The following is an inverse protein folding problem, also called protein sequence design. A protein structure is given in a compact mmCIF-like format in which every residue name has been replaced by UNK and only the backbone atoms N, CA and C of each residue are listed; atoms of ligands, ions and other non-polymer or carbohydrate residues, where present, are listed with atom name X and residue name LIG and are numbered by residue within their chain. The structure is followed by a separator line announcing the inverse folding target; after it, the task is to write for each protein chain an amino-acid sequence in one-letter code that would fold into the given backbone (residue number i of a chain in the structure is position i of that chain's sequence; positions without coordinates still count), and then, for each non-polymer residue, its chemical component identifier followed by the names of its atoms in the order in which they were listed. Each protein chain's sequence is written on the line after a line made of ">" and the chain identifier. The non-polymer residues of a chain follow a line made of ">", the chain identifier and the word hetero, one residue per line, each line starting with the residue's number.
data_IF_399541169406
#
_entry.id   IF_399541169406
#
_cell.length_a   1.000
_cell.length_b   1.000
_cell.length_c   1.000
_cell.angle_alpha   90.00
_cell.angle_beta   90.00
_cell.angle_gamma   90.00
#
_symmetry.space_group_name_H-M   'P 1'
#
loop_
_entity.id
_entity.type
_entity.pdbx_description
1 polymer ?
#
# COMPACT_ATOMS: atom_id res chain seq x y z
N UNK A 1 -9.72 -16.05 -12.95
CA UNK A 1 -9.68 -15.29 -13.24
C UNK A 1 -9.09 -13.87 -12.24
N UNK A 2 -9.20 -14.34 -11.00
CA UNK A 2 -8.80 -13.16 -9.78
C UNK A 2 -7.49 -13.50 -9.79
N UNK A 3 -6.44 -14.37 -10.16
CA UNK A 3 -5.10 -13.85 -10.39
C UNK A 3 -4.58 -13.14 -11.34
N UNK A 4 -5.49 -13.26 -12.39
CA UNK A 4 -5.53 -12.24 -13.20
C UNK A 4 -5.20 -10.69 -13.35
N UNK A 5 -5.93 -9.92 -11.76
CA UNK A 5 -5.85 -8.88 -12.24
C UNK A 5 -5.11 -8.35 -11.26
N UNK A 6 -4.79 -6.71 -11.66
CA UNK A 6 -3.49 -6.12 -11.85
C UNK A 6 -3.73 -5.75 -10.17
N UNK A 7 -2.23 -5.21 -9.46
CA UNK A 7 -2.62 -4.94 -8.32
C UNK A 7 -2.79 -3.32 -7.73
N UNK A 8 -2.96 -2.51 -9.27
CA UNK A 8 -3.83 -1.11 -9.34
C UNK A 8 -5.65 -1.70 -9.32
N UNK A 9 -5.53 -2.50 -9.59
CA UNK A 9 -7.11 -3.19 -9.43
C UNK A 9 -7.43 -2.82 -7.88
N UNK A 10 -6.21 -4.22 -7.28
CA UNK A 10 -6.77 -4.10 -5.96
C UNK A 10 -6.83 -2.70 -5.26
N UNK A 11 -5.63 -2.18 -5.72
CA UNK A 11 -5.86 -0.32 -5.00
C UNK A 11 -6.95 0.04 -5.61
N UNK A 12 -7.33 0.09 -6.54
CA UNK A 12 -8.24 1.23 -6.74
C UNK A 12 -9.47 0.84 -6.00
N UNK A 13 -9.86 -0.49 -5.61
CA UNK A 13 -11.10 -0.48 -4.88
C UNK A 13 -10.76 -0.37 -3.23
N UNK A 14 -9.45 0.36 -2.74
CA UNK A 14 -9.46 1.30 -1.64
C UNK A 14 -9.88 2.45 -1.95
N UNK A 15 -10.04 3.32 -3.19
CA UNK A 15 -10.50 4.30 -3.27
C UNK A 15 -11.94 4.46 -2.89
N UNK A 16 -12.40 6.07 -3.20
CA UNK A 16 -13.32 6.06 -2.98
C UNK A 16 -14.91 5.70 -3.83
N UNK A 17 -14.22 4.93 -4.90
CA UNK A 17 -15.14 4.80 -5.79
C UNK A 17 -15.06 5.25 -6.85
N UNK A 18 -15.50 5.01 -8.23
CA UNK A 18 -15.91 5.89 -9.12
C UNK A 18 -17.58 6.43 -9.85
N UNK A 19 -17.55 6.56 -10.68
CA UNK A 19 -18.92 6.87 -11.40
C UNK A 19 -19.29 5.29 -12.05
N UNK A 20 -20.71 5.00 -11.65
CA UNK A 20 -21.05 4.09 -11.94
C UNK A 20 -22.26 4.55 -13.29
N UNK A 21 -21.78 4.24 -14.79
CA UNK A 21 -21.99 4.27 -15.92
C UNK A 21 -23.43 3.02 -15.94
N UNK A 22 -24.59 3.84 -15.56
CA UNK A 22 -25.74 3.24 -16.17
C UNK A 22 -26.63 4.13 -16.83
N UNK A 23 -27.39 3.99 -17.63
CA UNK A 23 -28.09 4.40 -18.80
C UNK A 23 -28.30 5.42 -18.13
N UNK A 24 -28.06 6.93 -19.05
CA UNK A 24 -28.34 7.80 -19.05
C UNK A 24 -30.14 8.16 -18.31
N UNK A 25 -31.07 9.18 -17.49
CA UNK A 25 -30.25 9.86 -16.47
C UNK A 25 -29.60 9.51 -14.79
N UNK A 26 -29.44 7.81 -14.91
CA UNK A 26 -29.03 7.53 -13.57
C UNK A 26 -28.28 7.15 -13.70
N UNK A 27 -27.46 8.19 -13.48
CA UNK A 27 -25.71 8.35 -13.34
C UNK A 27 -25.77 8.46 -11.73
N UNK A 28 -24.73 6.95 -11.32
CA UNK A 28 -24.63 7.30 -9.33
C UNK A 28 -23.14 7.27 -9.39
N UNK A 29 -22.61 7.70 -8.03
CA UNK A 29 -21.26 7.33 -7.58
C UNK A 29 -21.63 6.20 -7.06
N UNK A 30 -20.31 5.28 -7.16
CA UNK A 30 -20.15 4.03 -5.99
C UNK A 30 -19.34 4.84 -4.56
N UNK A 31 -20.08 4.00 -4.01
CA UNK A 31 -19.69 4.40 -2.47
C UNK A 31 -18.88 3.47 -1.43
N UNK A 32 -17.85 3.13 -2.17
CA UNK A 32 -17.08 1.78 -1.75
C UNK A 32 -16.46 1.83 -0.12
N UNK A 33 -16.37 2.62 0.75
CA UNK A 33 -16.93 3.32 2.06
C UNK A 33 -18.09 2.55 2.43
N UNK A 34 -19.02 3.00 2.09
CA UNK A 34 -20.17 2.10 2.57
C UNK A 34 -20.37 0.56 1.80
N UNK A 35 -20.52 0.60 0.82
CA UNK A 35 -20.48 -0.40 0.09
C UNK A 35 -19.67 -1.75 0.31
N UNK A 36 -18.55 -1.52 0.30
CA UNK A 36 -17.51 -2.76 0.50
C UNK A 36 -16.42 -2.42 1.90
N UNK A 37 -16.13 -0.92 2.59
CA UNK A 37 -15.09 -1.24 3.08
C UNK A 37 -15.41 -1.06 4.80
N UNK A 38 -16.62 -0.35 4.74
CA UNK A 38 -17.46 -0.13 6.42
C UNK A 38 -17.50 -1.50 7.36
N UNK A 39 -17.98 -3.16 6.43
CA UNK A 39 -17.91 -4.05 6.60
C UNK A 39 -16.76 -5.00 6.76
N UNK A 40 -15.49 -4.44 5.89
CA UNK A 40 -15.00 -5.35 4.65
C UNK A 40 -13.11 -5.28 5.55
N UNK A 41 -13.31 -4.04 5.70
CA UNK A 41 -11.86 -3.30 5.99
C UNK A 41 -11.28 -4.21 7.32
N UNK A 42 -11.74 -5.06 8.06
CA UNK A 42 -11.09 -5.58 9.23
C UNK A 42 -11.23 -7.21 8.52
N UNK A 43 -12.12 -7.70 8.00
CA UNK A 43 -12.13 -9.01 7.58
C UNK A 43 -11.16 -9.20 6.79
N UNK A 44 -11.04 -7.76 5.54
CA UNK A 44 -9.60 -8.31 4.59
C UNK A 44 -8.07 -8.03 5.31
N UNK A 45 -8.02 -6.66 6.10
CA UNK A 45 -6.45 -6.61 7.19
C UNK A 45 -7.32 -7.22 8.47
N UNK A 46 -7.03 -8.13 8.57
CA UNK A 46 -7.45 -9.07 9.70
C UNK A 46 -6.11 -8.53 11.24
N UNK A 47 -5.03 -8.19 11.16
CA UNK A 47 -4.11 -7.06 11.57
C UNK A 47 -4.03 -5.86 11.82
N UNK A 48 -4.92 -5.22 10.60
CA UNK A 48 -5.11 -3.60 10.54
C UNK A 48 -4.97 -2.92 11.88
N UNK A 49 -5.79 -3.18 12.67
CA UNK A 49 -6.00 -2.07 13.75
C UNK A 49 -5.25 -2.29 15.10
N UNK A 50 -4.40 -4.03 14.79
CA UNK A 50 -3.54 -3.70 15.89
C UNK A 50 -1.77 -3.32 15.61
N UNK A 51 -2.40 -3.31 14.14
CA UNK A 51 -0.69 -2.79 13.61
C UNK A 51 -0.99 -1.37 13.77
N UNK A 52 -2.08 -0.34 13.73
CA UNK A 52 -2.46 0.87 13.75
C UNK A 52 -2.20 1.66 14.87
N UNK A 53 -2.40 0.99 15.95
CA UNK A 53 -2.12 1.00 17.34
C UNK A 53 -1.07 1.10 17.74
N UNK A 54 -0.12 -0.30 17.36
CA UNK A 54 1.66 0.02 17.70
C UNK A 54 2.10 0.96 16.89
N UNK A 55 1.63 1.79 15.76
CA UNK A 55 2.34 2.93 15.31
C UNK A 55 1.38 4.11 15.75
N UNK A 56 0.81 3.91 16.63
CA UNK A 56 -0.12 4.94 17.37
C UNK A 56 -0.78 5.90 15.73
N UNK A 57 -1.34 4.96 15.12
CA UNK A 57 -2.20 5.99 14.31
C UNK A 57 -3.45 5.36 14.21
N UNK A 58 -4.21 5.81 13.13
CA UNK A 58 -6.13 5.17 13.51
C UNK A 58 -5.98 4.23 12.42
N UNK A 59 -6.75 2.92 12.64
CA UNK A 59 -7.02 2.61 11.80
C UNK A 59 -8.34 2.85 10.70
N UNK A 60 -8.29 2.91 9.21
CA UNK A 60 -9.23 3.33 8.64
C UNK A 60 -8.94 2.57 7.31
N UNK A 61 -9.86 2.91 6.45
CA UNK A 61 -9.72 2.84 5.16
C UNK A 61 -8.60 3.47 4.45
N UNK A 62 -8.86 4.70 4.47
CA UNK A 62 -7.46 5.63 3.79
C UNK A 62 -6.43 5.13 4.30
N UNK A 63 -5.56 4.66 5.70
CA UNK A 63 -4.76 4.24 5.74
C UNK A 63 -4.05 3.23 5.63
N UNK A 64 -5.22 2.73 4.94
CA UNK A 64 -5.07 1.07 4.68
C UNK A 64 -4.83 1.37 3.37
N UNK A 65 -4.86 2.33 2.05
CA UNK A 65 -4.71 2.70 1.11
C UNK A 65 -3.36 3.60 0.84
N UNK A 66 -3.25 4.55 1.66
CA UNK A 66 -2.02 5.05 1.86
C UNK A 66 -0.68 4.31 1.69
N UNK A 67 -0.62 2.77 2.90
CA UNK A 67 0.09 2.07 2.90
C UNK A 67 0.08 1.12 1.49
N UNK A 68 -1.33 0.93 0.69
CA UNK A 68 -0.95 -0.02 -0.39
C UNK A 68 -0.61 0.89 -1.53
N UNK A 69 -0.82 2.30 -1.63
CA UNK A 69 -0.43 3.56 -2.81
C UNK A 69 1.06 3.11 -2.41
N UNK A 70 1.89 3.20 -1.32
CA UNK A 70 3.23 3.45 -1.39
C UNK A 70 4.04 1.93 -2.13
N UNK A 71 3.64 0.93 -1.55
CA UNK A 71 4.18 -0.40 -2.18
C UNK A 71 4.01 -0.24 -3.46
N UNK A 72 2.37 -0.32 -4.23
CA UNK A 72 2.33 0.21 -5.60
C UNK A 72 2.92 1.15 -6.63
N UNK A 73 3.50 2.54 -5.59
CA UNK A 73 4.45 2.88 -6.23
C UNK A 73 6.28 2.87 -6.54
N UNK A 74 6.35 2.31 -5.02
CA UNK A 74 7.46 0.90 -5.01
C UNK A 74 7.85 0.41 -6.52
N UNK A 75 6.87 -0.46 -6.55
CA UNK A 75 7.15 -1.86 -7.36
C UNK A 75 6.65 -1.64 -8.59
N UNK A 76 6.31 -0.48 -8.64
CA UNK A 76 6.07 0.22 -10.65
C UNK A 76 7.60 0.96 -10.57
N UNK A 77 8.23 1.74 -9.78
CA UNK A 77 9.71 1.71 -9.78
C UNK A 77 10.68 0.70 -10.18
N UNK A 78 10.57 -0.63 -9.92
CA UNK A 78 11.29 -1.48 -9.30
C UNK A 78 10.90 -2.49 -10.70
N UNK A 79 9.63 -2.61 -11.22
CA UNK A 79 9.69 -3.31 -12.04
C UNK A 79 9.78 -2.34 -13.74
N UNK A 80 10.31 -1.07 -13.66
CA UNK A 80 10.26 -0.32 -14.78
C UNK A 80 12.02 0.06 -14.86
N UNK A 81 12.48 -0.74 -14.06
CA UNK A 81 13.94 -0.21 -13.53
C UNK A 81 14.55 1.25 -13.13
N UNK A 82 13.38 2.16 -12.60
CA UNK A 82 13.72 3.07 -12.19
C UNK A 82 15.00 3.64 -11.01
N UNK A 83 15.71 5.00 -10.91
CA UNK A 83 16.22 5.26 -9.99
C UNK A 83 15.80 5.08 -8.57
N UNK A 84 16.21 4.66 -7.27
CA UNK A 84 15.33 5.08 -6.33
C UNK A 84 16.03 5.96 -4.94
N UNK A 85 16.96 6.11 -5.29
CA UNK A 85 17.89 6.98 -4.89
C UNK A 85 17.77 8.35 -4.49
N UNK A 86 16.39 8.75 -5.27
CA UNK A 86 16.08 10.20 -4.91
C UNK A 86 14.43 10.15 -4.43
N UNK A 87 14.34 8.94 -4.20
CA UNK A 87 12.74 8.81 -3.40
C UNK A 87 11.81 8.82 -4.44
N UNK A 88 10.76 8.20 -4.23
CA UNK A 88 9.45 7.71 -4.75
C UNK A 88 8.62 8.51 -5.38
N UNK A 89 8.20 9.05 -6.42
CA UNK A 89 7.01 10.07 -6.25
C UNK A 89 5.89 9.29 -5.93
N UNK A 90 4.78 9.77 -4.94
CA UNK A 90 3.22 9.36 -5.31
C UNK A 90 2.68 10.07 -6.06
N UNK A 91 2.29 8.87 -7.09
CA UNK A 91 0.91 9.16 -8.20
C UNK A 91 0.05 10.28 -6.98
N UNK A 92 -0.45 11.42 -8.01
CA UNK A 92 -1.19 12.68 -7.68
C UNK A 92 -0.87 13.35 -6.66
N UNK A 93 0.35 13.19 -5.96
CA UNK A 93 0.84 14.17 -4.76
C UNK A 93 2.29 14.78 -5.56
N UNK A 94 2.53 15.40 -4.99
CA UNK A 94 3.77 16.84 -4.99
C UNK A 94 4.57 16.25 -4.25
N UNK A 95 5.04 14.91 -3.32
CA UNK A 95 5.86 14.83 -2.53
C UNK A 95 6.66 12.93 -3.31
N UNK A 96 7.36 13.14 -2.57
CA UNK A 96 8.57 11.97 -3.02
C UNK A 96 8.40 10.99 -1.29
N UNK A 97 8.56 10.06 -1.41
CA UNK A 97 8.91 8.82 -0.52
C UNK A 97 10.04 8.33 -0.43
N UNK A 98 10.99 8.58 1.21
CA UNK A 98 12.12 7.58 1.22
C UNK A 98 12.00 6.78 0.89
N UNK A 99 13.34 5.51 0.31
CA UNK A 99 13.27 4.15 0.17
C UNK A 99 13.16 3.74 1.68
N UNK A 100 13.54 4.38 2.64
CA UNK A 100 13.24 3.34 4.08
C UNK A 100 11.65 3.41 4.17
N UNK A 101 11.11 4.38 4.08
CA UNK A 101 9.34 4.42 3.66
C UNK A 101 8.87 3.80 3.37
N UNK A 102 9.06 3.33 1.33
CA UNK A 102 8.64 2.79 0.82
C UNK A 102 9.16 1.66 1.83
N UNK A 103 9.97 1.13 1.89
CA UNK A 103 10.24 -0.37 2.22
C UNK A 103 9.47 -0.70 3.95
N UNK A 104 9.47 -0.35 4.68
CA UNK A 104 8.60 -0.24 6.04
C UNK A 104 6.91 0.00 5.44
N UNK A 105 6.68 0.40 4.30
CA UNK A 105 4.89 0.16 3.87
C UNK A 105 4.79 -1.43 3.32
N UNK A 106 6.22 -1.99 2.94
CA UNK A 106 5.74 -3.35 2.11
C UNK A 106 5.79 -4.04 3.82
N UNK A 107 6.74 -3.90 4.63
CA UNK A 107 6.38 -5.06 6.03
C UNK A 107 5.18 -4.36 6.48
N UNK A 108 4.41 -3.51 6.59
CA UNK A 108 3.57 -2.79 7.30
C UNK A 108 2.10 -3.43 6.16
N UNK A 109 1.95 -3.83 5.06
CA UNK A 109 0.97 -4.15 4.18
C UNK A 109 1.26 -5.88 4.46
N UNK A 110 2.99 -6.21 4.70
CA UNK A 110 2.65 -7.84 4.82
C UNK A 110 2.27 -8.20 5.95
N UNK A 111 2.21 -7.24 7.19
CA UNK A 111 1.80 -7.71 8.72
C UNK A 111 0.02 -7.38 8.76
N UNK A 112 -0.51 -6.27 8.14
CA UNK A 112 -1.96 -6.10 7.89
C UNK A 112 -2.53 -7.47 7.37
N UNK A 113 -2.02 -8.06 6.57
CA UNK A 113 -2.14 -9.03 5.41
C UNK A 113 -2.53 -10.44 6.61
N UNK A 114 -1.14 -10.64 6.54
CA UNK A 114 -0.60 -11.77 7.35
C UNK A 114 0.67 -11.47 7.90
N UNK A 115 0.52 -12.29 9.24
CA UNK A 115 1.83 -12.26 10.47
C UNK A 115 3.12 -13.12 10.28
N UNK A 116 3.01 -14.06 9.63
CA UNK A 116 3.50 -14.87 9.33
C UNK A 116 4.67 -14.87 7.51
N UNK A 117 3.86 -14.08 6.88
CA UNK A 117 4.51 -13.53 5.75
C UNK A 117 5.00 -12.12 6.18
N UNK A 118 4.83 -11.47 7.14
CA UNK A 118 5.87 -10.49 7.38
C UNK A 118 6.54 -10.99 8.41
N UNK A 119 6.41 -12.21 9.49
CA UNK A 119 8.10 -12.91 10.22
C UNK A 119 8.78 -13.35 9.02
N UNK A 120 7.97 -14.11 7.79
CA UNK A 120 8.85 -14.67 7.04
C UNK A 120 9.77 -13.35 6.13
N UNK A 121 9.32 -12.44 6.14
CA UNK A 121 10.15 -11.47 5.12
C UNK A 121 10.90 -10.62 6.17
N UNK A 122 10.63 -10.41 7.51
CA UNK A 122 11.46 -9.87 8.10
C UNK A 122 12.86 -11.28 8.42
N UNK A 123 12.57 -12.10 8.40
CA UNK A 123 13.96 -13.55 8.46
C UNK A 123 14.88 -13.21 7.15
N UNK A 124 14.06 -12.73 6.20
CA UNK A 124 14.88 -13.45 5.00
C UNK A 124 15.21 -12.08 3.56
N UNK A 125 14.50 -10.73 4.04
CA UNK A 125 14.78 -9.87 3.52
C UNK A 125 16.18 -8.86 3.65
N UNK A 126 16.84 -8.75 2.50
CA UNK A 126 17.97 -8.37 2.87
C UNK A 126 17.78 -6.92 2.64
N UNK A 127 16.29 -6.13 2.51
CA UNK A 127 16.49 -4.25 2.39
C UNK A 127 17.02 -3.81 3.64
N UNK A 128 17.17 -4.33 5.16
CA UNK A 128 17.56 -3.75 5.89
C UNK A 128 19.51 -3.64 5.85
N UNK A 129 20.14 -4.54 5.23
CA UNK A 129 21.34 -4.78 4.97
C UNK A 129 21.89 -3.78 3.92
N UNK A 130 21.07 -3.92 3.22
CA UNK A 130 21.52 -2.82 1.58
C UNK A 130 21.37 -1.73 2.38
N UNK A 131 20.19 -1.06 2.65
CA UNK A 131 20.09 0.34 3.61
C UNK A 131 21.28 0.85 4.15
N UNK A 132 21.53 0.17 5.09
CA UNK A 132 22.53 0.14 6.13
C UNK A 132 24.08 0.80 5.21
N UNK A 133 24.11 -0.06 4.24
CA UNK A 133 25.49 -0.15 3.04
C UNK A 133 25.13 1.49 2.58
N UNK A 134 24.01 1.43 2.05
CA UNK A 134 23.77 2.39 0.93
C UNK A 134 24.43 4.12 1.86
N UNK A 135 23.93 4.03 2.84
CA UNK A 135 23.59 5.51 3.66
C UNK A 135 24.67 5.56 4.53
N UNK A 136 25.65 4.94 4.32
CA UNK A 136 27.21 4.95 4.75
C UNK A 136 28.08 5.37 3.66
N UNK A 137 28.60 6.78 3.53
CA UNK A 137 29.21 7.71 2.79
C UNK A 137 30.59 7.00 2.94
N UNK A 138 31.16 6.70 1.80
CA UNK A 138 32.66 6.36 1.83
C UNK A 138 33.64 7.41 2.41
N UNK A 139 33.65 6.95 3.80
CA UNK A 139 34.66 7.65 4.31
C UNK A 139 36.56 7.41 3.35
#
# INVERSE_FOLDING_TARGET
>A
LIASLTFGFWRNLLEDGGTIHTKWPDQRRADYENDLWRKGLDKTFSNGRQYARAVEERWTRKYALDIVKTVHALRNRVAHHEPLVNGIPLPGENRRIALENATQACFALAMILDRDLHAWLMDNSKMKLVLEHELKPNE
#
